data_IF_565892130776
#
_entry.id   IF_565892130776
#
_cell.length_a   1.000
_cell.length_b   1.000
_cell.length_c   1.000
_cell.angle_alpha   90.00
_cell.angle_beta   90.00
_cell.angle_gamma   90.00
#
_symmetry.space_group_name_H-M   'P 1'
#
loop_
_entity.id
_entity.type
_entity.pdbx_description
1 polymer ?
#
# COMPACT_ATOMS: atom_id res chain seq x y z
N UNK A 1 54.67 3.34 -8.83
CA UNK A 1 53.61 2.64 -8.02
C UNK A 1 52.27 4.04 -8.63
N UNK A 2 52.15 4.40 -10.30
CA UNK A 2 50.78 5.04 -10.40
C UNK A 2 49.88 4.30 -10.82
N UNK A 3 49.84 3.58 -11.10
CA UNK A 3 48.40 1.98 -12.06
C UNK A 3 47.51 2.02 -10.70
N UNK A 4 47.90 1.83 -9.11
CA UNK A 4 47.14 1.45 -8.16
C UNK A 4 46.12 1.98 -7.77
N UNK A 5 46.32 3.04 -8.02
CA UNK A 5 45.60 4.18 -7.42
C UNK A 5 44.07 3.94 -8.00
N UNK A 6 44.24 3.90 -9.44
CA UNK A 6 42.78 3.92 -10.31
C UNK A 6 42.09 3.37 -9.89
N UNK A 7 42.63 1.67 -9.83
CA UNK A 7 41.78 0.22 -9.51
C UNK A 7 41.04 0.21 -8.04
N UNK A 8 41.67 0.64 -7.41
CA UNK A 8 40.88 0.91 -6.02
C UNK A 8 40.07 2.02 -6.05
N UNK A 9 39.89 3.22 -6.76
CA UNK A 9 38.73 4.10 -6.95
C UNK A 9 37.67 3.96 -7.65
N UNK A 10 37.82 2.35 -8.55
CA UNK A 10 36.54 1.76 -9.04
C UNK A 10 35.69 1.17 -8.34
N UNK A 11 36.37 0.55 -7.20
CA UNK A 11 35.63 -0.44 -6.31
C UNK A 11 35.00 0.61 -5.09
N UNK A 12 34.83 1.82 -5.08
CA UNK A 12 34.18 2.66 -3.99
C UNK A 12 33.04 3.12 -4.29
N UNK A 13 32.27 2.71 -5.59
CA UNK A 13 30.88 3.69 -6.39
C UNK A 13 29.97 2.09 -6.69
N UNK A 14 30.28 0.63 -5.96
CA UNK A 14 29.43 -0.73 -6.33
C UNK A 14 28.17 -0.07 -4.84
N UNK A 15 27.17 0.32 -5.06
CA UNK A 15 25.63 0.51 -4.44
C UNK A 15 25.41 -0.88 -4.61
N UNK A 16 25.48 -1.55 -3.41
CA UNK A 16 25.21 -2.94 -3.33
C UNK A 16 23.62 -2.84 -3.21
N UNK A 17 22.96 -3.23 -4.05
CA UNK A 17 21.62 -3.58 -4.38
C UNK A 17 21.15 -5.05 -4.02
N UNK A 18 20.77 -5.49 -2.54
CA UNK A 18 20.63 -6.73 -2.69
C UNK A 18 19.23 -6.65 -2.10
N UNK A 19 18.46 -6.52 -3.56
CA UNK A 19 16.91 -7.18 -3.34
C UNK A 19 16.79 -8.09 -4.74
N UNK A 20 15.89 -9.12 -4.47
CA UNK A 20 15.74 -9.86 -5.91
C UNK A 20 14.92 -9.27 -6.85
N UNK A 21 13.89 -8.45 -6.15
CA UNK A 21 12.72 -7.64 -6.82
C UNK A 21 13.07 -6.08 -6.74
N UNK A 22 13.64 -5.37 -7.40
CA UNK A 22 14.04 -3.70 -7.46
C UNK A 22 12.71 -3.17 -8.57
N UNK A 23 12.41 -2.32 -8.09
CA UNK A 23 11.41 -1.21 -8.97
C UNK A 23 11.63 0.42 -8.86
N UNK A 24 12.27 0.90 -9.67
CA UNK A 24 12.39 1.96 -9.57
C UNK A 24 11.94 2.99 -11.06
N UNK A 25 11.87 4.45 -11.08
CA UNK A 25 11.55 5.33 -12.19
C UNK A 25 13.36 5.22 -12.41
N UNK A 26 12.99 5.28 -14.13
CA UNK A 26 14.56 5.47 -14.82
C UNK A 26 15.72 6.52 -14.12
N UNK A 27 17.02 6.19 -14.31
CA UNK A 27 17.51 7.15 -12.52
C UNK A 27 18.02 8.16 -13.27
N UNK A 28 18.00 8.34 -15.04
CA UNK A 28 18.72 9.23 -16.01
C UNK A 28 17.77 10.21 -16.06
N UNK A 29 16.43 10.03 -16.60
CA UNK A 29 14.87 10.39 -17.00
C UNK A 29 14.13 10.93 -16.22
N UNK A 30 14.10 10.40 -14.74
CA UNK A 30 13.14 10.46 -13.97
C UNK A 30 11.64 9.75 -14.01
N UNK A 31 11.99 9.28 -15.59
CA UNK A 31 10.35 8.57 -16.28
C UNK A 31 9.89 7.33 -15.43
N UNK A 32 8.80 7.38 -15.23
CA UNK A 32 8.32 6.19 -14.35
C UNK A 32 8.41 4.87 -15.03
N UNK A 33 8.28 4.17 -13.95
CA UNK A 33 8.48 2.73 -14.18
C UNK A 33 7.95 1.63 -13.35
N UNK A 34 7.36 0.68 -13.91
CA UNK A 34 6.59 -0.09 -13.06
C UNK A 34 6.52 -1.28 -13.11
N UNK A 35 5.75 -2.54 -12.77
CA UNK A 35 5.55 -3.93 -12.85
C UNK A 35 3.65 -4.08 -12.90
N UNK A 36 3.49 -3.87 -13.75
CA UNK A 36 1.69 -4.54 -14.13
C UNK A 36 1.52 -6.07 -14.03
N UNK A 37 0.99 -6.18 -13.10
CA UNK A 37 0.71 -7.54 -13.07
C UNK A 37 -0.81 -8.25 -13.00
N UNK A 38 -1.39 -8.66 -13.97
CA UNK A 38 -2.70 -8.89 -14.37
C UNK A 38 -3.66 -10.77 -14.59
N UNK A 39 -3.97 -11.15 -13.26
CA UNK A 39 -4.11 -12.50 -12.94
C UNK A 39 -3.43 -13.44 -13.29
N UNK A 40 -1.91 -13.19 -12.19
CA UNK A 40 -0.99 -13.78 -12.41
C UNK A 40 -0.15 -13.91 -11.16
N UNK A 41 0.65 -14.92 -10.56
CA UNK A 41 1.09 -14.41 -9.14
C UNK A 41 2.82 -14.30 -9.81
N UNK A 42 3.32 -13.13 -9.01
CA UNK A 42 4.58 -12.90 -9.14
C UNK A 42 5.10 -13.07 -7.21
N UNK A 43 6.23 -13.90 -7.63
CA UNK A 43 6.90 -14.73 -6.82
C UNK A 43 8.06 -14.27 -6.49
N UNK A 44 8.82 -14.01 -5.23
CA UNK A 44 9.94 -13.16 -4.75
C UNK A 44 10.48 -13.83 -3.68
N UNK A 45 11.53 -14.73 -3.65
CA UNK A 45 12.30 -15.54 -2.85
C UNK A 45 12.45 -14.68 -1.98
N UNK A 46 13.07 -13.32 -2.08
CA UNK A 46 14.03 -12.50 -0.64
C UNK A 46 12.75 -11.73 -0.80
N UNK A 47 13.68 -10.08 -0.62
CA UNK A 47 12.83 -8.58 -0.41
C UNK A 47 12.53 -8.14 -2.18
N UNK A 48 11.74 -7.01 -1.65
CA UNK A 48 11.57 -6.47 -2.95
C UNK A 48 11.77 -4.67 -2.16
N UNK A 49 12.54 -3.98 -3.00
CA UNK A 49 12.73 -2.65 -3.02
C UNK A 49 11.99 -1.80 -3.76
N UNK A 50 11.10 -0.90 -3.59
CA UNK A 50 10.10 -0.09 -4.61
C UNK A 50 10.93 1.57 -4.57
N UNK A 51 11.10 2.04 -5.51
CA UNK A 51 11.08 3.32 -5.36
C UNK A 51 9.61 3.88 -5.98
N UNK A 52 9.42 5.03 -5.36
CA UNK A 52 8.41 5.85 -6.13
C UNK A 52 7.95 6.51 -7.02
N UNK A 53 7.21 6.39 -7.96
CA UNK A 53 6.74 7.29 -9.51
C UNK A 53 6.50 8.53 -9.21
N UNK A 54 7.46 9.52 -9.88
CA UNK A 54 7.40 10.96 -9.21
C UNK A 54 6.78 11.79 -10.29
N UNK A 55 6.73 11.24 -11.01
CA UNK A 55 5.89 12.03 -12.81
C UNK A 55 4.59 12.35 -12.70
N UNK A 56 3.70 11.49 -11.97
CA UNK A 56 2.21 11.91 -11.82
C UNK A 56 1.94 11.01 -10.68
N UNK A 57 0.83 11.80 -9.73
CA UNK A 57 0.84 11.61 -8.85
C UNK A 57 -0.42 10.63 -8.40
N UNK A 58 -0.88 10.37 -9.90
CA UNK A 58 -1.59 8.95 -9.88
C UNK A 58 -1.38 7.79 -10.07
N UNK A 59 -0.29 8.12 -11.00
CA UNK A 59 0.35 6.98 -11.45
C UNK A 59 1.75 6.32 -10.34
N UNK A 60 1.75 6.81 -9.39
CA UNK A 60 2.94 6.70 -8.48
C UNK A 60 3.41 5.35 -7.95
N UNK A 61 2.43 4.15 -8.31
CA UNK A 61 2.80 3.27 -7.61
C UNK A 61 3.74 2.68 -8.77
N UNK A 62 4.52 1.30 -7.94
CA UNK A 62 6.13 0.79 -7.95
C UNK A 62 5.43 -0.79 -9.13
N UNK A 63 4.48 -1.34 -8.35
CA UNK A 63 3.64 -2.36 -8.56
C UNK A 63 2.01 -2.62 -8.66
N UNK A 64 1.47 -2.76 -9.54
CA UNK A 64 0.33 -2.94 -9.83
C UNK A 64 -0.51 -4.59 -9.60
N UNK A 65 -1.26 -4.84 -8.89
CA UNK A 65 -1.78 -5.78 -9.16
C UNK A 65 -3.20 -5.95 -9.67
N UNK A 66 -3.48 -6.60 -10.72
CA UNK A 66 -5.21 -6.38 -11.05
C UNK A 66 -5.62 -8.25 -11.32
N UNK A 67 -7.37 -7.87 -11.27
CA UNK A 67 -7.56 -9.34 -11.42
C UNK A 67 -7.53 -9.83 -10.00
N UNK A 68 -7.16 -10.92 -10.06
CA UNK A 68 -6.26 -12.14 -9.06
C UNK A 68 -5.02 -12.20 -8.82
N UNK A 69 -4.48 -11.12 -9.54
CA UNK A 69 -2.91 -11.18 -9.48
C UNK A 69 -2.55 -10.62 -7.90
N UNK A 70 -1.52 -11.34 -7.80
CA UNK A 70 -0.36 -11.69 -6.21
C UNK A 70 0.70 -11.32 -6.53
N UNK A 71 1.22 -10.82 -4.99
CA UNK A 71 2.84 -10.96 -4.81
C UNK A 71 2.72 -12.20 -3.31
N UNK A 72 3.71 -12.89 -3.83
CA UNK A 72 3.68 -13.84 -2.69
C UNK A 72 5.35 -13.67 -2.33
N UNK A 73 5.73 -13.79 -1.31
CA UNK A 73 7.25 -13.67 -1.70
C UNK A 73 7.65 -15.04 -0.12
N UNK A 74 8.86 -15.57 -0.44
CA UNK A 74 9.79 -16.46 0.23
C UNK A 74 9.41 -16.71 1.76
N UNK A 75 9.51 -17.15 1.97
CA UNK A 75 9.15 -17.64 4.07
C UNK A 75 10.12 -16.62 4.69
N UNK A 76 10.41 -15.81 5.51
CA UNK A 76 10.96 -15.59 6.11
C UNK A 76 10.68 -14.64 7.63
N UNK A 77 11.54 -14.58 8.84
CA UNK A 77 11.26 -14.39 10.15
C UNK A 77 10.75 -12.76 10.43
N UNK A 78 11.13 -11.90 9.43
CA UNK A 78 11.18 -10.32 9.65
C UNK A 78 11.37 -9.53 7.62
N UNK A 79 10.53 -9.02 7.57
CA UNK A 79 9.98 -7.83 6.43
C UNK A 79 11.79 -7.44 6.06
N UNK A 80 12.12 -7.73 5.08
CA UNK A 80 13.29 -6.92 4.48
C UNK A 80 12.65 -5.91 3.95
N UNK A 81 11.47 -5.68 3.21
CA UNK A 81 11.07 -5.07 2.11
C UNK A 81 11.55 -3.46 2.29
N UNK A 82 11.79 -2.59 1.24
CA UNK A 82 12.62 -1.48 1.28
C UNK A 82 12.13 -0.04 0.23
N UNK A 83 12.46 0.85 0.90
CA UNK A 83 12.00 1.80 -0.05
C UNK A 83 11.13 2.89 -0.06
N UNK A 84 10.32 3.63 -1.19
CA UNK A 84 9.62 4.40 -0.70
C UNK A 84 8.33 4.50 -1.60
N UNK A 85 8.30 3.44 -2.91
CA UNK A 85 7.48 2.73 -3.51
C UNK A 85 6.37 2.24 -2.81
N UNK A 86 5.57 1.58 -3.55
CA UNK A 86 4.22 1.24 -3.64
C UNK A 86 3.48 0.45 -4.44
N UNK A 87 3.20 -0.92 -3.43
CA UNK A 87 2.35 -1.56 -4.50
C UNK A 87 1.17 -1.36 -4.32
N UNK A 88 0.16 -1.54 -5.64
CA UNK A 88 -1.42 -1.47 -5.34
C UNK A 88 -1.97 -2.48 -5.47
N UNK A 89 -3.03 -2.52 -4.74
CA UNK A 89 -3.66 -3.60 -4.40
C UNK A 89 -5.79 -3.07 -4.62
N UNK A 90 -6.39 -3.56 -5.57
CA UNK A 90 -7.84 -3.18 -5.59
C UNK A 90 -8.65 -4.07 -4.47
N UNK A 91 -9.45 -3.71 -4.32
CA UNK A 91 -10.38 -3.60 -3.42
C UNK A 91 -12.10 -3.43 -3.32
N UNK A 92 -12.99 -4.25 -3.45
CA UNK A 92 -14.65 -3.19 -3.41
C UNK A 92 -15.02 -3.20 -2.18
N UNK A 93 -15.57 -2.48 -1.80
CA UNK A 93 -16.66 -2.02 -0.91
C UNK A 93 -17.72 -2.63 -1.01
N UNK A 94 -18.63 -3.20 0.21
CA UNK A 94 -19.47 -4.28 0.20
C UNK A 94 -21.26 -3.18 1.15
N UNK A 95 -20.62 -1.81 1.75
CA UNK A 95 -21.56 -1.19 2.68
C UNK A 95 -21.96 0.13 1.98
N UNK A 96 -22.55 0.58 2.35
CA UNK A 96 -23.01 2.10 1.79
C UNK A 96 -22.50 2.82 3.72
N UNK A 97 -22.67 4.16 3.90
CA UNK A 97 -22.60 5.10 4.83
C UNK A 97 -23.31 4.78 6.08
N UNK A 98 -24.45 3.35 6.11
CA UNK A 98 -24.74 2.96 7.35
C UNK A 98 -24.31 1.82 7.62
N UNK A 99 -23.34 1.20 7.01
CA UNK A 99 -22.56 0.22 7.02
C UNK A 99 -21.29 0.39 7.18
N UNK A 100 -20.33 -1.05 7.87
CA UNK A 100 -19.22 -0.55 8.25
C UNK A 100 -18.40 -2.20 7.13
N UNK A 101 -17.48 -1.51 6.24
CA UNK A 101 -16.43 -2.65 6.09
C UNK A 101 -15.46 -3.00 6.87
N UNK A 102 -15.15 -4.39 7.07
CA UNK A 102 -13.81 -5.13 7.62
C UNK A 102 -13.05 -5.26 6.50
N UNK A 103 -11.89 -5.08 6.87
CA UNK A 103 -10.47 -4.41 6.54
C UNK A 103 -9.39 -5.33 7.06
N UNK A 104 -8.26 -5.75 5.91
CA UNK A 104 -7.36 -6.11 6.63
C UNK A 104 -6.14 -5.35 5.91
N UNK A 105 -4.88 -5.58 6.04
CA UNK A 105 -3.75 -4.24 5.83
C UNK A 105 -2.89 -5.23 5.01
N UNK A 106 -3.04 -5.43 3.96
CA UNK A 106 -1.98 -6.06 2.88
C UNK A 106 -0.14 -4.88 2.82
N UNK A 107 -0.29 -4.07 3.05
CA UNK A 107 0.66 -2.87 2.35
C UNK A 107 0.66 -2.25 4.27
N UNK A 108 2.29 -1.12 4.44
CA UNK A 108 2.08 -0.03 5.62
C UNK A 108 2.45 0.89 4.76
N UNK A 109 2.26 2.57 5.60
CA UNK A 109 2.87 3.75 5.13
C UNK A 109 4.56 3.57 4.75
N UNK A 110 4.72 3.62 4.07
CA UNK A 110 6.49 3.28 3.47
C UNK A 110 6.80 4.40 3.50
N UNK A 111 6.45 5.65 4.44
CA UNK A 111 7.32 6.81 4.54
C UNK A 111 7.52 6.69 5.87
N UNK A 112 6.95 5.89 6.70
CA UNK A 112 7.15 5.98 8.38
C UNK A 112 8.41 5.07 8.72
N UNK A 113 9.20 3.93 8.02
CA UNK A 113 10.73 3.74 7.40
C UNK A 113 11.32 3.29 6.47
N UNK A 114 12.26 3.03 6.26
CA UNK A 114 13.24 3.17 4.84
C UNK A 114 12.89 1.56 4.57
N UNK A 115 12.61 0.49 5.28
CA UNK A 115 12.75 -0.86 5.60
C UNK A 115 11.47 -1.84 6.38
N UNK A 116 11.16 -3.04 6.42
CA UNK A 116 10.51 -3.82 7.23
C UNK A 116 8.95 -3.40 6.50
N UNK A 117 8.21 -4.15 7.65
CA UNK A 117 6.51 -3.68 7.81
C UNK A 117 6.11 -2.46 8.47
N UNK A 118 5.51 -1.30 8.41
CA UNK A 118 5.24 -0.07 8.70
C UNK A 118 3.61 -0.31 9.12
N UNK A 119 3.09 0.84 9.64
CA UNK A 119 1.72 0.93 9.60
C UNK A 119 0.77 1.43 9.00
N UNK A 120 -0.13 0.66 8.80
CA UNK A 120 -1.36 1.24 8.01
C UNK A 120 -2.08 2.42 8.45
N UNK A 121 -2.22 3.27 7.53
CA UNK A 121 -3.59 4.44 7.97
C UNK A 121 -4.37 4.94 7.00
N UNK A 122 -5.68 5.58 6.48
CA UNK A 122 -6.37 5.65 6.06
C UNK A 122 -5.97 6.43 4.72
N UNK A 123 -4.77 7.40 4.58
CA UNK A 123 -3.97 7.80 3.66
C UNK A 123 -3.71 6.82 2.64
N UNK A 124 -2.95 5.94 3.24
CA UNK A 124 -2.55 4.51 2.36
C UNK A 124 -4.09 4.10 1.14
N UNK A 125 -5.30 4.66 1.14
CA UNK A 125 -6.21 4.34 0.37
C UNK A 125 -6.13 5.52 -0.88
N UNK A 126 -6.97 5.40 -2.20
CA UNK A 126 -6.51 5.45 -3.07
C UNK A 126 -8.23 5.66 -3.86
N UNK A 127 -8.72 6.40 -4.43
CA UNK A 127 -10.09 6.83 -5.41
C UNK A 127 -9.29 6.50 -6.83
N UNK A 128 -9.91 5.02 -7.51
CA UNK A 128 -9.34 4.33 -8.54
C UNK A 128 -10.48 5.59 -10.21
N UNK A 129 -9.46 6.10 -10.65
CA UNK A 129 -10.15 6.79 -11.69
C UNK A 129 -10.65 6.64 -12.53
N UNK A 130 -11.98 6.71 -13.20
CA UNK A 130 -12.07 6.16 -14.20
C UNK A 130 -11.84 6.80 -15.48
N UNK A 131 -11.74 6.04 -16.77
CA UNK A 131 -11.49 6.71 -18.17
C UNK A 131 -12.59 5.61 -18.71
N UNK A 132 -13.72 7.15 -19.50
CA UNK A 132 -14.68 6.89 -19.96
C UNK A 132 -15.97 5.88 -19.51
N UNK A 133 -15.70 6.00 -18.22
CA UNK A 133 -16.97 4.89 -17.43
C UNK A 133 -15.79 3.91 -16.79
N UNK A 134 -15.06 3.28 -16.87
CA UNK A 134 -14.25 1.97 -16.73
C UNK A 134 -13.20 2.13 -15.79
N UNK A 135 -12.78 1.72 -14.56
CA UNK A 135 -11.40 1.75 -14.01
C UNK A 135 -10.51 1.93 -14.65
N UNK A 136 -9.67 3.36 -14.50
CA UNK A 136 -8.74 2.84 -14.93
C UNK A 136 -7.66 2.01 -14.47
N UNK A 137 -6.61 1.04 -14.84
CA UNK A 137 -6.06 0.31 -14.02
C UNK A 137 -5.00 0.88 -13.40
N UNK A 138 -4.22 1.68 -13.81
CA UNK A 138 -3.18 2.73 -13.03
C UNK A 138 -3.36 3.63 -12.15
N UNK A 139 -4.49 4.60 -12.92
CA UNK A 139 -4.57 6.04 -12.18
C UNK A 139 -5.31 5.65 -10.78
N UNK A 140 -5.08 6.63 -9.88
CA UNK A 140 -5.61 6.63 -8.44
C UNK A 140 -5.19 8.04 -7.70
N UNK A 141 -6.46 8.51 -7.29
CA UNK A 141 -6.01 9.83 -6.61
C UNK A 141 -6.19 9.49 -5.02
N UNK A 142 -4.89 10.06 -4.51
CA UNK A 142 -5.47 9.89 -2.91
C UNK A 142 -6.80 10.05 -1.95
N UNK A 143 -6.99 9.61 -1.01
CA UNK A 143 -8.48 9.63 -0.74
C UNK A 143 -8.73 11.26 0.31
N UNK A 144 -9.76 11.62 0.35
CA UNK A 144 -9.80 12.79 1.34
C UNK A 144 -10.31 12.92 2.86
N UNK A 145 -9.16 12.74 3.82
CA UNK A 145 -9.68 13.14 5.09
C UNK A 145 -11.25 13.80 5.61
N UNK A 146 -12.16 13.28 6.08
CA UNK A 146 -12.98 14.51 6.38
C UNK A 146 -13.57 14.31 8.02
N UNK A 147 -13.75 14.96 8.94
CA UNK A 147 -14.35 14.68 10.25
C UNK A 147 -15.58 14.69 10.59
N UNK A 148 -16.50 14.56 9.16
CA UNK A 148 -17.65 14.33 8.72
C UNK A 148 -17.88 12.97 9.52
N UNK A 149 -19.44 13.06 9.60
CA UNK A 149 -20.26 11.58 10.20
C UNK A 149 -19.97 10.37 9.16
N UNK A 150 -20.00 10.86 7.67
CA UNK A 150 -19.91 10.36 6.58
C UNK A 150 -19.22 10.88 5.78
N UNK A 151 -18.76 9.74 5.08
CA UNK A 151 -17.69 10.13 3.47
C UNK A 151 -18.62 10.24 2.68
N UNK A 152 -17.67 10.22 1.33
CA UNK A 152 -18.78 10.22 0.48
C UNK A 152 -18.16 9.57 -1.06
N UNK A 153 -18.31 9.12 -1.99
CA UNK A 153 -17.88 8.21 -2.67
C UNK A 153 -17.06 8.81 -3.72
N UNK A 154 -17.36 9.90 -4.60
CA UNK A 154 -17.05 10.79 -5.68
C UNK A 154 -17.03 12.89 -5.23
N UNK A 155 -15.50 12.99 -5.16
CA UNK A 155 -14.54 12.60 -4.72
C UNK A 155 -14.45 11.46 -3.51
N UNK A 156 -13.75 10.79 -3.32
CA UNK A 156 -13.75 9.98 -2.15
C UNK A 156 -13.05 10.51 -1.36
N UNK A 157 -14.18 10.39 -0.16
CA UNK A 157 -13.96 10.73 1.35
C UNK A 157 -13.87 10.24 2.62
N UNK A 158 -13.08 9.58 3.24
CA UNK A 158 -13.04 9.02 4.33
C UNK A 158 -13.14 9.81 5.75
N UNK A 159 -14.03 9.31 6.35
CA UNK A 159 -14.99 9.78 7.54
C UNK A 159 -13.61 8.88 9.03
N UNK A 160 -12.86 9.96 9.25
CA UNK A 160 -12.05 9.24 10.59
C UNK A 160 -12.73 9.00 11.68
N UNK A 161 -13.89 9.87 11.71
CA UNK A 161 -14.60 9.31 12.61
C UNK A 161 -15.27 7.54 13.09
N UNK A 162 -14.86 6.79 12.07
CA UNK A 162 -15.17 5.76 11.87
C UNK A 162 -14.12 4.62 11.42
N UNK A 163 -12.65 4.31 12.20
CA UNK A 163 -11.83 3.63 12.10
C UNK A 163 -11.63 3.42 13.15
N UNK A 164 -11.65 1.93 13.47
CA UNK A 164 -11.28 1.35 15.13
C UNK A 164 -10.79 -0.13 14.05
N UNK A 165 -9.54 -1.01 15.46
CA UNK A 165 -8.99 -1.92 15.72
C UNK A 165 -9.53 -2.30 17.05
N UNK A 166 -9.74 -3.60 16.54
CA UNK A 166 -9.91 -4.79 17.47
C UNK A 166 -8.93 -5.04 18.13
N UNK A 167 -8.01 -5.09 19.52
CA UNK A 167 -6.45 -5.76 19.51
C UNK A 167 -7.30 -6.42 21.10
N UNK A 168 -7.04 -7.86 20.58
CA UNK A 168 -7.32 -8.85 21.92
C UNK A 168 -8.49 -9.26 21.91
N UNK A 169 -9.15 -10.58 22.23
CA UNK A 169 -10.49 -10.90 21.98
C UNK A 169 -11.28 -10.97 23.41
N UNK A 170 -13.12 -10.98 22.91
CA UNK A 170 -13.68 -11.27 24.05
C UNK A 170 -14.19 -10.38 24.30
N UNK A 171 -14.26 -8.63 24.36
CA UNK A 171 -14.57 -7.49 25.34
C UNK A 171 -14.88 -6.39 24.49
N UNK A 172 -15.98 -5.50 24.45
CA UNK A 172 -16.37 -4.54 23.78
C UNK A 172 -15.13 -3.65 23.88
N UNK A 173 -14.78 -3.36 25.44
CA UNK A 173 -13.46 -2.53 25.51
C UNK A 173 -12.19 -2.24 25.09
N UNK A 174 -12.18 -3.47 24.13
CA UNK A 174 -11.07 -3.91 23.27
C UNK A 174 -11.02 -3.08 22.19
N UNK A 175 -11.95 -2.35 21.44
CA UNK A 175 -11.62 -1.42 20.35
C UNK A 175 -11.30 -0.30 20.60
N UNK A 176 -10.13 0.09 19.91
CA UNK A 176 -8.86 1.54 19.49
C UNK A 176 -9.55 1.85 18.58
N UNK A 177 -9.36 3.32 18.57
CA UNK A 177 -9.79 4.64 17.87
C UNK A 177 -8.22 4.89 17.19
N UNK A 178 -8.74 4.69 16.07
CA UNK A 178 -7.58 5.22 15.17
C UNK A 178 -7.61 6.71 14.13
N UNK A 179 -8.38 7.25 14.18
CA UNK A 179 -8.58 8.41 13.77
C UNK A 179 -8.26 8.38 12.23
N UNK A 180 -7.46 9.17 11.52
CA UNK A 180 -6.57 9.40 10.51
C UNK A 180 -5.27 9.02 11.10
N UNK A 181 -4.92 8.28 11.94
CA UNK A 181 -3.40 8.74 11.94
C UNK A 181 -2.90 6.96 11.20
N UNK A 182 -1.77 6.87 11.50
CA UNK A 182 -0.82 5.58 10.79
C UNK A 182 -1.02 4.11 11.85
N UNK A 183 -2.01 4.35 13.12
CA UNK A 183 -2.25 3.72 13.97
C UNK A 183 -2.54 1.90 13.71
N UNK A 184 -2.61 1.50 12.69
CA UNK A 184 -3.51 0.03 12.15
C UNK A 184 -1.55 -0.80 11.83
N UNK A 185 -1.52 -1.92 13.53
CA UNK A 185 -0.58 -2.67 12.73
C UNK A 185 -0.67 -3.56 11.38
N UNK A 186 0.50 -4.17 10.85
CA UNK A 186 0.36 -5.18 10.28
C UNK A 186 0.07 -6.19 10.83
N UNK A 187 -1.34 -7.05 10.19
CA UNK A 187 -1.97 -8.23 10.75
C UNK A 187 -3.01 -7.63 11.31
N UNK A 188 -3.29 -6.54 11.75
CA UNK A 188 -4.87 -5.80 12.27
C UNK A 188 -5.83 -5.58 11.47
N UNK A 189 -6.60 -6.48 11.63
CA UNK A 189 -8.57 -6.22 11.30
C UNK A 189 -8.82 -4.80 11.28
N UNK A 190 -9.33 -4.26 11.01
CA UNK A 190 -9.83 -2.98 10.96
C UNK A 190 -11.55 -2.80 10.51
N UNK A 191 -11.92 -1.90 11.12
CA UNK A 191 -13.55 -1.52 10.60
C UNK A 191 -13.11 0.22 9.91
N UNK A 192 -13.79 0.28 9.18
CA UNK A 192 -14.30 1.66 8.13
C UNK A 192 -15.34 1.89 7.94
N UNK A 193 -15.94 3.11 8.18
CA UNK A 193 -17.80 3.31 7.36
C UNK A 193 -17.60 3.31 5.97
N UNK A 194 -18.65 2.54 4.95
CA UNK A 194 -18.89 2.68 3.98
C UNK A 194 -19.44 4.28 3.57
N UNK A 195 -19.19 4.74 2.08
CA UNK A 195 -19.46 6.12 1.79
C UNK A 195 -20.67 6.38 1.35
N UNK A 196 -21.22 7.67 1.07
CA UNK A 196 -22.21 7.63 0.49
C UNK A 196 -22.49 7.87 -0.85
N UNK A 197 -23.12 7.35 -1.94
CA UNK A 197 -23.33 6.98 -3.32
C UNK A 197 -22.73 5.77 -3.39
N UNK A 198 -22.38 4.99 -2.25
CA UNK A 198 -22.15 3.26 -2.54
C UNK A 198 -23.40 2.76 -2.40
N UNK A 199 -23.30 1.71 -3.66
CA UNK A 199 -24.72 0.90 -3.17
C UNK A 199 -24.44 -0.37 -3.79
N UNK A 200 -24.74 -1.86 -3.69
CA UNK A 200 -24.52 -2.99 -3.70
C UNK A 200 -23.79 -3.23 -5.26
N UNK A 201 -24.81 -2.42 -6.22
CA UNK A 201 -24.87 -2.64 -7.63
C UNK A 201 -23.63 -1.43 -8.08
N UNK A 202 -23.49 -0.64 -7.29
CA UNK A 202 -22.45 0.28 -7.38
C UNK A 202 -21.14 0.10 -6.43
N UNK A 203 -20.35 -0.64 -5.92
CA UNK A 203 -19.80 -0.48 -4.99
C UNK A 203 -18.36 0.86 -4.99
N UNK A 204 -17.69 1.18 -3.65
CA UNK A 204 -16.39 2.17 -3.92
C UNK A 204 -15.39 0.83 -4.34
N UNK A 205 -14.99 1.67 -5.42
CA UNK A 205 -13.37 0.63 -5.42
C UNK A 205 -12.08 1.33 -4.92
N UNK A 206 -11.67 0.70 -3.85
CA UNK A 206 -10.56 1.57 -2.77
C UNK A 206 -9.26 0.70 -3.69
N UNK A 207 -8.02 1.42 -3.86
CA UNK A 207 -6.80 1.33 -4.05
C UNK A 207 -5.89 1.66 -2.74
N UNK A 208 -5.34 0.25 -2.53
CA UNK A 208 -4.58 0.16 -1.16
C UNK A 208 -3.10 0.23 -1.54
N UNK A 209 -2.37 1.33 -1.19
CA UNK A 209 -1.19 1.41 -2.14
C UNK A 209 0.02 1.66 -0.85
N UNK A 210 0.70 1.08 -0.62
CA UNK A 210 2.43 1.00 0.32
C UNK A 210 3.36 0.87 -0.11
N UNK A 211 3.76 -0.29 1.04
CA UNK A 211 5.10 -1.26 0.90
C UNK A 211 4.36 -2.47 1.06
N UNK A 212 4.64 -3.00 0.70
CA UNK A 212 3.71 -4.69 1.13
C UNK A 212 4.61 -5.43 2.46
N UNK A 213 3.36 -6.21 2.70
CA UNK A 213 3.94 -6.72 4.60
C UNK A 213 4.21 -7.76 3.82
N UNK A 214 5.30 -8.41 4.25
CA UNK A 214 5.84 -10.08 4.44
C UNK A 214 6.46 -10.34 5.68
N UNK A 215 6.96 -11.84 5.87
CA UNK A 215 7.35 -12.28 7.05
C UNK A 215 6.34 -13.12 7.97
N UNK A 216 7.14 -12.91 9.18
CA UNK A 216 5.83 -13.89 10.38
C UNK A 216 5.45 -12.62 10.91
N UNK A 217 3.95 -12.14 10.89
CA UNK A 217 3.07 -11.73 11.69
C UNK A 217 2.51 -11.97 12.65
N UNK A 218 3.24 -11.79 13.73
CA UNK A 218 3.23 -12.18 14.98
C UNK A 218 1.91 -11.37 16.25
N UNK A 219 0.59 -11.25 16.29
CA UNK A 219 0.54 -10.66 17.05
C UNK A 219 0.57 -10.87 18.50
N UNK A 220 1.98 -10.62 19.38
CA UNK A 220 1.98 -10.94 20.62
C UNK A 220 0.71 -11.01 21.43
N UNK A 221 0.34 -12.35 21.77
CA UNK A 221 -0.78 -12.60 22.41
C UNK A 221 -0.66 -12.19 24.06
#
# INVERSE_FOLDING_TARGET
MKHLLLSASLLLFSNLLIAQLHVQPNPSSSTDSYVYANDVVLYVHQDVSLVNNINDATTNASIYLRGDAQLIQGDKAASLNSGNGKLSVWQRGRTNNFGYHNWSTPVGNPLLSTSGNTNFGIRSFYDVQLNSGTPHPTHSVQQISTTNLNGTRDPLRISSRWIYVLRGLGNYSNWVYIANNDGILPGDGYTMKGTIGTTSTNPQLYDFRGRPNDGTIDKGS
#
